data_IF_687010803262
#
_entry.id   IF_687010803262
#
_cell.length_a   1.000
_cell.length_b   1.000
_cell.length_c   1.000
_cell.angle_alpha   90.00
_cell.angle_beta   90.00
_cell.angle_gamma   90.00
#
_symmetry.space_group_name_H-M   'P 1'
#
loop_
_entity.id
_entity.type
_entity.pdbx_description
1 polymer ?
#
# COMPACT_ATOMS: atom_id res chain seq x y z
N UNK A 1 70.35 21.10 20.60
CA UNK A 1 70.02 20.47 19.60
C UNK A 1 71.09 19.32 19.38
N UNK A 2 70.58 17.84 18.88
CA UNK A 2 70.10 17.26 18.88
C UNK A 2 70.28 15.58 18.64
N UNK A 3 70.27 14.71 19.12
CA UNK A 3 70.43 13.27 18.93
C UNK A 3 71.70 12.68 19.02
N UNK A 4 72.32 11.90 19.57
CA UNK A 4 72.45 10.55 19.94
C UNK A 4 72.16 9.35 19.21
N UNK A 5 72.39 8.47 19.06
CA UNK A 5 71.54 6.58 18.44
C UNK A 5 71.35 6.40 19.41
N UNK A 6 70.49 5.37 19.59
CA UNK A 6 69.85 3.99 20.66
C UNK A 6 71.40 3.23 20.51
N UNK A 7 71.96 2.55 21.28
CA UNK A 7 71.85 1.30 21.18
C UNK A 7 71.29 0.12 21.98
N UNK A 8 70.26 -0.47 22.16
CA UNK A 8 69.87 -1.89 22.60
C UNK A 8 71.12 -2.39 23.67
N UNK A 9 70.69 -2.75 24.67
CA UNK A 9 71.24 -3.86 25.59
C UNK A 9 70.00 -5.34 25.80
N UNK A 10 70.41 -5.96 24.34
CA UNK A 10 70.08 -7.58 25.24
C UNK A 10 71.15 -7.91 26.66
N UNK A 11 70.92 -8.61 27.39
CA UNK A 11 71.34 -9.80 28.16
C UNK A 11 71.46 -9.39 29.41
N UNK A 12 71.21 -10.98 30.81
CA UNK A 12 71.51 -10.80 31.71
C UNK A 12 70.57 -10.74 33.05
N UNK A 13 69.54 -11.48 33.02
CA UNK A 13 69.80 -12.75 33.85
C UNK A 13 69.27 -12.86 35.33
N UNK A 14 67.98 -13.93 35.37
CA UNK A 14 67.99 -14.33 36.71
C UNK A 14 67.48 -13.82 38.05
N UNK A 15 66.80 -13.78 38.15
CA UNK A 15 66.43 -14.65 39.88
C UNK A 15 64.48 -14.94 39.63
N UNK A 16 64.73 -16.24 40.18
CA UNK A 16 62.96 -16.86 40.28
C UNK A 16 62.78 -16.70 41.85
N UNK A 17 61.44 -16.04 41.98
CA UNK A 17 60.79 -16.48 43.11
C UNK A 17 58.99 -16.78 42.98
N UNK A 18 58.80 -18.10 42.81
CA UNK A 18 57.17 -18.18 42.83
C UNK A 18 56.71 -18.28 43.90
N UNK A 19 55.59 -16.95 43.80
CA UNK A 19 54.82 -16.96 44.98
C UNK A 19 53.50 -16.57 44.05
N UNK A 20 52.64 -17.49 43.96
CA UNK A 20 51.13 -17.96 43.07
C UNK A 20 50.17 -16.51 43.62
N UNK A 21 50.52 -15.88 43.06
CA UNK A 21 48.87 -14.87 42.70
C UNK A 21 47.37 -15.06 42.47
N UNK A 22 46.92 -15.96 43.37
CA UNK A 22 45.47 -16.41 42.93
C UNK A 22 44.35 -15.50 42.61
N UNK A 23 44.64 -14.69 41.22
CA UNK A 23 43.47 -13.75 41.32
C UNK A 23 42.14 -14.59 40.90
N UNK A 24 41.21 -14.28 41.45
CA UNK A 24 39.70 -14.90 41.60
C UNK A 24 39.02 -14.66 40.35
N UNK A 25 38.97 -15.75 39.71
CA UNK A 25 38.35 -16.15 38.27
C UNK A 25 36.97 -15.36 38.51
N UNK A 26 36.92 -14.03 38.38
CA UNK A 26 35.69 -13.70 38.32
C UNK A 26 34.94 -13.69 37.04
N UNK A 27 33.67 -14.56 37.56
CA UNK A 27 33.02 -15.20 35.95
C UNK A 27 32.67 -14.05 34.73
N UNK A 28 33.55 -14.27 33.95
CA UNK A 28 33.16 -14.06 32.49
C UNK A 28 32.02 -14.26 32.41
N UNK A 29 31.13 -15.26 32.61
CA UNK A 29 29.67 -15.91 32.30
C UNK A 29 28.79 -14.59 33.13
N UNK A 30 29.54 -13.85 34.12
CA UNK A 30 28.65 -12.69 34.51
C UNK A 30 28.15 -11.16 33.67
N UNK A 31 29.55 -11.41 32.97
CA UNK A 31 29.60 -10.14 32.46
C UNK A 31 28.92 -10.27 30.44
N UNK A 32 29.04 -11.62 30.68
CA UNK A 32 28.43 -12.17 29.34
C UNK A 32 26.44 -11.90 29.23
N UNK A 33 26.32 -12.24 30.57
CA UNK A 33 24.86 -12.03 30.64
C UNK A 33 24.33 -10.88 30.83
N UNK A 34 24.88 -9.49 30.71
CA UNK A 34 24.31 -8.38 30.93
C UNK A 34 24.13 -7.58 29.69
N UNK A 35 24.41 -8.08 28.37
CA UNK A 35 24.14 -7.66 26.64
C UNK A 35 23.27 -8.69 26.28
N UNK A 36 22.53 -9.61 26.69
CA UNK A 36 21.58 -10.07 25.98
C UNK A 36 20.24 -10.56 27.08
N UNK A 37 19.96 -9.14 27.59
CA UNK A 37 18.62 -8.74 28.66
C UNK A 37 18.25 -7.82 27.74
N UNK A 38 17.08 -8.09 26.73
CA UNK A 38 16.07 -7.30 25.75
C UNK A 38 15.66 -5.95 27.04
N UNK A 39 16.37 -5.10 26.37
CA UNK A 39 15.50 -3.68 27.36
C UNK A 39 14.28 -3.73 27.06
N UNK A 40 13.17 -4.22 28.66
CA UNK A 40 11.88 -3.93 28.31
C UNK A 40 11.64 -3.11 27.36
N UNK A 41 10.33 -3.63 26.51
CA UNK A 41 10.01 -2.44 25.36
C UNK A 41 9.22 -1.15 26.60
N UNK A 42 9.88 -0.43 25.89
CA UNK A 42 9.18 1.10 25.67
C UNK A 42 7.72 1.28 26.58
N UNK A 43 7.46 1.53 27.34
CA UNK A 43 5.84 1.45 27.66
C UNK A 43 4.94 1.69 25.94
N UNK A 44 5.26 2.31 25.40
CA UNK A 44 4.92 2.87 24.24
C UNK A 44 5.20 1.69 23.00
N UNK A 45 6.42 1.23 23.03
CA UNK A 45 6.22 -0.29 22.39
C UNK A 45 5.69 -1.06 22.74
N UNK A 46 5.35 -1.75 24.77
CA UNK A 46 4.47 -2.27 24.51
C UNK A 46 3.10 -2.07 24.76
N UNK A 47 2.57 -0.75 23.85
CA UNK A 47 0.82 -0.65 23.64
C UNK A 47 1.31 -1.19 22.88
N UNK A 48 1.93 -0.83 21.56
CA UNK A 48 2.22 -1.43 20.07
C UNK A 48 2.34 -3.07 20.19
N UNK A 49 3.19 -3.43 20.64
CA UNK A 49 2.78 -4.37 20.40
C UNK A 49 1.89 -5.51 20.36
N UNK A 50 1.32 -5.01 22.05
CA UNK A 50 -0.37 -5.37 22.78
C UNK A 50 -1.41 -5.28 21.46
N UNK A 51 -1.05 -3.98 20.76
CA UNK A 51 -2.17 -3.33 19.17
C UNK A 51 -1.89 -4.58 18.55
N UNK A 52 -0.81 -4.51 17.77
CA UNK A 52 -0.22 -5.55 16.91
C UNK A 52 -0.47 -7.25 17.16
N UNK A 53 -0.81 -7.53 18.32
CA UNK A 53 -0.87 -8.94 18.34
C UNK A 53 -2.56 -9.21 18.92
N UNK A 54 -3.28 -8.48 19.10
CA UNK A 54 -4.51 -8.59 19.97
C UNK A 54 -5.11 -8.64 20.85
N UNK A 55 -4.09 -8.49 21.86
CA UNK A 55 -3.99 -8.58 23.01
C UNK A 55 -5.21 -7.84 23.89
N UNK A 56 -6.47 -8.01 23.81
CA UNK A 56 -6.97 -6.60 24.66
C UNK A 56 -6.68 -6.32 26.05
N UNK A 57 -6.12 -7.59 26.45
CA UNK A 57 -6.76 -7.67 28.30
C UNK A 57 -5.11 -6.63 28.48
N UNK A 58 -4.08 -7.28 27.69
CA UNK A 58 -2.55 -6.46 28.16
C UNK A 58 -2.92 -4.98 27.98
N UNK A 59 -3.29 -4.70 26.45
CA UNK A 59 -3.54 -3.62 25.69
C UNK A 59 -4.20 -2.31 26.93
N UNK A 60 -5.20 -3.17 27.58
CA UNK A 60 -6.16 -2.42 28.41
C UNK A 60 -5.53 -1.91 29.87
N UNK A 61 -4.63 -2.97 30.23
CA UNK A 61 -4.08 -2.72 31.37
C UNK A 61 -2.89 -1.32 31.30
N UNK A 62 -2.00 -1.78 29.92
CA UNK A 62 -1.15 -0.68 29.89
C UNK A 62 -1.87 0.90 29.21
N UNK A 63 -2.66 0.99 28.70
CA UNK A 63 -3.98 1.75 28.60
C UNK A 63 -3.88 2.16 30.02
N UNK A 64 -4.08 2.41 31.21
CA UNK A 64 -4.26 2.60 32.45
C UNK A 64 -2.92 3.51 32.83
N UNK A 65 -2.17 2.35 32.76
CA UNK A 65 -0.79 2.82 33.55
C UNK A 65 0.35 4.09 32.91
N UNK A 66 -0.08 4.08 31.39
CA UNK A 66 0.54 4.81 30.42
C UNK A 66 -0.31 5.93 29.42
N UNK A 67 0.03 7.36 29.51
CA UNK A 67 -0.70 8.00 28.56
C UNK A 67 0.75 8.29 27.17
N UNK A 68 0.25 8.56 25.96
CA UNK A 68 1.16 8.46 24.85
C UNK A 68 0.38 8.86 23.48
N UNK A 69 0.72 8.87 22.93
CA UNK A 69 0.63 8.81 21.39
C UNK A 69 0.36 7.59 20.89
N UNK A 70 -0.83 7.51 20.65
CA UNK A 70 -1.75 6.29 20.11
C UNK A 70 -1.66 5.75 18.47
N UNK A 71 -1.47 6.59 17.76
CA UNK A 71 -0.84 6.63 16.64
C UNK A 71 -0.34 5.32 15.70
N UNK A 72 1.12 4.80 16.55
CA UNK A 72 1.45 3.60 15.82
C UNK A 72 0.32 2.62 16.25
N UNK A 73 -0.22 2.59 17.65
CA UNK A 73 -0.89 1.48 18.21
C UNK A 73 -2.14 1.04 17.42
N UNK A 74 -2.69 2.23 17.14
CA UNK A 74 -3.91 2.08 16.04
C UNK A 74 -3.65 1.80 14.56
N UNK A 75 -2.49 1.87 14.06
CA UNK A 75 -1.87 1.64 12.77
C UNK A 75 -1.92 0.32 12.96
N UNK A 76 -0.95 -0.38 13.86
CA UNK A 76 -0.54 -1.58 14.25
C UNK A 76 -1.90 -2.50 14.68
N UNK A 77 -3.12 -2.18 15.03
CA UNK A 77 -4.04 -2.39 15.36
C UNK A 77 -4.61 -2.71 14.00
N UNK A 78 -5.08 -2.09 13.73
CA UNK A 78 -5.82 -2.02 11.96
C UNK A 78 -4.80 -3.06 11.14
N UNK A 79 -3.79 -2.75 10.98
CA UNK A 79 -3.00 -3.48 9.97
C UNK A 79 -3.11 -4.69 10.02
N UNK A 80 -3.06 -5.25 11.56
CA UNK A 80 -3.42 -6.57 11.60
C UNK A 80 -5.14 -7.23 11.94
N UNK A 81 -5.85 -6.25 11.72
CA UNK A 81 -7.45 -6.98 11.59
C UNK A 81 -7.95 -6.30 13.09
N UNK A 82 -6.92 -6.38 13.92
CA UNK A 82 -7.46 -6.67 15.30
C UNK A 82 -8.67 -5.22 15.84
N UNK A 83 -10.04 -5.38 15.53
CA UNK A 83 -11.30 -4.39 15.71
C UNK A 83 -11.47 -4.34 16.58
N UNK A 84 -11.34 -4.71 18.07
CA UNK A 84 -11.52 -4.80 19.34
C UNK A 84 -10.45 -4.00 20.23
N UNK A 85 -9.53 -4.02 19.27
CA UNK A 85 -7.74 -3.17 19.57
C UNK A 85 -7.76 -1.71 19.02
N UNK A 86 -8.68 -1.59 18.23
CA UNK A 86 -9.05 -0.22 17.75
C UNK A 86 -10.55 0.27 17.98
N UNK A 87 -11.31 -0.44 18.53
CA UNK A 87 -12.68 0.38 19.24
C UNK A 87 -12.04 0.66 20.90
N UNK A 88 -11.16 -0.28 21.79
CA UNK A 88 -10.87 -0.27 22.74
C UNK A 88 -9.76 1.16 22.70
N UNK A 89 -9.03 1.36 21.69
CA UNK A 89 -8.31 2.48 21.11
C UNK A 89 -9.27 3.61 21.15
N UNK A 90 -9.96 4.24 20.72
CA UNK A 90 -11.02 4.80 20.30
C UNK A 90 -11.88 5.31 21.63
N UNK A 91 -11.69 4.31 21.91
CA UNK A 91 -12.95 4.70 23.61
C UNK A 91 -12.45 5.22 24.64
N UNK A 92 -10.79 4.73 24.33
CA UNK A 92 -9.43 5.63 25.61
C UNK A 92 -8.89 6.96 24.44
N UNK A 93 -8.92 7.25 23.26
CA UNK A 93 -9.32 8.74 22.86
C UNK A 93 -10.58 9.67 22.93
N UNK A 94 -11.70 9.34 23.13
CA UNK A 94 -12.41 9.92 23.40
C UNK A 94 -12.55 10.81 24.79
N UNK A 95 -11.31 10.60 25.56
CA UNK A 95 -11.13 11.40 27.00
C UNK A 95 -10.06 12.26 26.62
N UNK A 96 -9.75 12.76 24.74
CA UNK A 96 -9.12 13.53 24.63
C UNK A 96 -9.83 14.65 23.93
N UNK A 97 -8.91 15.59 22.89
CA UNK A 97 -9.65 16.46 22.28
C UNK A 97 -10.12 15.89 20.89
N UNK A 98 -11.46 15.84 20.29
CA UNK A 98 -12.14 15.21 19.22
C UNK A 98 -11.29 15.30 18.25
N UNK A 99 -10.78 16.52 17.72
CA UNK A 99 -9.73 16.71 16.32
C UNK A 99 -8.51 15.78 16.39
N UNK A 100 -8.14 16.21 17.41
CA UNK A 100 -6.91 14.85 17.90
C UNK A 100 -7.04 13.66 17.88
N UNK A 101 -8.34 12.96 18.44
CA UNK A 101 -8.52 11.89 18.79
C UNK A 101 -9.15 11.28 17.08
N UNK A 102 -9.89 12.24 16.05
CA UNK A 102 -10.01 11.87 15.10
C UNK A 102 -8.64 12.07 13.84
N UNK A 103 -7.73 12.97 14.47
CA UNK A 103 -6.35 12.51 13.60
C UNK A 103 -5.85 11.38 13.61
N UNK A 104 -5.53 11.11 15.18
CA UNK A 104 -5.09 9.52 15.66
C UNK A 104 -5.58 8.46 15.03
N UNK A 105 -6.94 8.17 15.15
CA UNK A 105 -7.95 7.20 14.45
C UNK A 105 -7.44 7.13 13.16
N UNK A 106 -7.49 8.50 12.24
CA UNK A 106 -7.17 8.24 10.83
C UNK A 106 -6.21 7.82 10.11
N UNK A 107 -4.92 7.49 11.36
CA UNK A 107 -3.61 6.05 11.10
C UNK A 107 -4.09 5.37 10.78
N UNK A 108 -5.18 4.31 11.81
CA UNK A 108 -5.81 3.09 11.42
C UNK A 108 -6.13 2.90 9.43
N UNK A 109 -6.50 4.06 8.89
CA UNK A 109 -7.36 3.86 7.66
C UNK A 109 -6.31 3.22 6.94
N UNK A 110 -5.35 3.70 6.14
CA UNK A 110 -4.23 3.41 5.12
C UNK A 110 -4.10 1.46 5.23
N UNK A 111 -3.32 1.31 7.17
CA UNK A 111 -2.73 0.10 7.27
C UNK A 111 -4.09 -1.33 7.21
N UNK A 112 -5.42 -0.40 7.84
CA UNK A 112 -6.41 -1.03 7.70
C UNK A 112 -7.08 -1.81 5.95
N UNK A 113 -6.96 -0.77 5.68
CA UNK A 113 -7.22 -0.70 3.28
C UNK A 113 -6.23 -1.45 2.76
N UNK A 114 -5.03 -1.31 3.18
CA UNK A 114 -4.09 -2.40 2.62
C UNK A 114 -3.97 -3.38 2.84
N UNK A 115 -4.56 -3.94 3.80
CA UNK A 115 -5.03 -5.51 4.71
C UNK A 115 -5.92 -5.86 3.81
N UNK A 116 -7.15 -5.08 3.43
CA UNK A 116 -8.42 -5.69 3.29
C UNK A 116 -9.42 -5.88 4.68
N UNK A 117 -9.11 -5.22 5.85
CA UNK A 117 -9.74 -4.86 6.93
C UNK A 117 -10.98 -4.12 6.89
N UNK A 118 -12.14 -4.65 5.58
CA UNK A 118 -13.03 -3.99 5.83
C UNK A 118 -13.78 -3.26 7.19
N UNK A 119 -14.18 -4.54 7.60
CA UNK A 119 -14.64 -3.84 8.47
C UNK A 119 -14.05 -2.60 9.71
N UNK A 120 -12.92 -2.63 9.78
CA UNK A 120 -12.17 -1.61 10.40
C UNK A 120 -12.05 -0.27 9.61
N UNK A 121 -12.15 -0.33 8.19
CA UNK A 121 -12.70 0.70 8.01
C UNK A 121 -13.75 0.94 7.81
N UNK A 122 -14.63 0.31 7.62
CA UNK A 122 -16.29 0.89 7.89
C UNK A 122 -16.59 1.29 9.11
N UNK A 123 -15.93 1.33 10.23
CA UNK A 123 -15.28 1.63 11.37
C UNK A 123 -14.55 2.81 11.68
N UNK A 124 -13.64 3.05 11.11
CA UNK A 124 -13.00 4.09 11.23
C UNK A 124 -14.17 5.20 10.43
N UNK A 125 -14.94 4.73 9.13
CA UNK A 125 -15.33 6.11 8.65
C UNK A 125 -16.04 6.69 8.97
N UNK A 126 -17.23 5.37 10.20
CA UNK A 126 -18.05 6.07 11.09
C UNK A 126 -17.89 6.46 12.08
N UNK A 127 -16.21 7.05 12.38
CA UNK A 127 -15.88 7.14 14.12
C UNK A 127 -15.54 9.07 14.38
N UNK A 128 -15.79 8.96 15.23
CA UNK A 128 -14.81 10.23 16.22
C UNK A 128 -15.57 11.36 15.35
N UNK A 129 -17.04 11.75 14.61
CA UNK A 129 -17.30 12.80 13.93
C UNK A 129 -19.01 12.78 14.76
N UNK A 130 -19.12 13.87 15.25
CA UNK A 130 -20.44 13.80 16.15
C UNK A 130 -21.90 14.44 14.58
N UNK A 131 -21.15 15.15 13.52
CA UNK A 131 -21.86 15.40 12.88
C UNK A 131 -22.14 14.93 11.69
N UNK A 132 -22.57 13.73 11.31
CA UNK A 132 -22.28 12.68 10.49
C UNK A 132 -21.40 13.30 8.92
N UNK A 133 -20.51 13.90 8.91
CA UNK A 133 -19.73 13.97 7.71
C UNK A 133 -18.90 13.39 7.64
N UNK A 134 -18.52 12.16 6.87
CA UNK A 134 -17.48 11.26 6.75
C UNK A 134 -16.29 12.66 6.23
N UNK A 135 -14.99 11.65 6.79
CA UNK A 135 -13.41 12.81 6.52
C UNK A 135 -13.27 12.31 5.29
N UNK A 136 -13.26 13.31 4.19
CA UNK A 136 -13.17 13.16 2.70
C UNK A 136 -11.16 12.47 2.53
N UNK A 137 -10.51 12.81 3.02
CA UNK A 137 -8.87 12.68 3.09
C UNK A 137 -9.11 11.01 3.58
N UNK A 138 -9.55 10.78 4.87
CA UNK A 138 -10.05 8.95 5.04
C UNK A 138 -10.71 8.34 3.93
N UNK A 139 -11.73 9.12 3.63
CA UNK A 139 -12.49 8.01 2.55
C UNK A 139 -11.13 8.00 1.06
N UNK A 140 -9.89 8.58 0.92
CA UNK A 140 -9.53 8.98 -0.20
C UNK A 140 -8.22 8.07 -0.07
N UNK A 141 -7.53 7.63 1.39
CA UNK A 141 -6.89 7.16 1.95
C UNK A 141 -7.10 5.45 1.92
N UNK A 142 -8.36 5.28 1.97
CA UNK A 142 -9.10 4.04 1.70
C UNK A 142 -9.01 3.47 0.32
N UNK A 143 -9.52 4.25 -0.71
CA UNK A 143 -9.84 3.80 -1.47
C UNK A 143 -8.42 3.82 -2.65
N UNK A 144 -7.52 4.33 -1.97
CA UNK A 144 -6.10 4.37 -2.77
C UNK A 144 -5.80 3.31 -2.52
N UNK A 145 -5.53 3.02 -1.45
CA UNK A 145 -5.10 2.01 -0.52
C UNK A 145 -5.85 0.26 -0.93
N UNK A 146 -6.49 0.47 -1.15
CA UNK A 146 -7.24 -0.86 -1.67
C UNK A 146 -7.45 -0.60 -3.08
N UNK A 147 -7.49 -0.08 -4.15
CA UNK A 147 -6.79 -0.24 -5.30
C UNK A 147 -5.58 -0.37 -5.44
N UNK A 148 -4.56 -0.20 -4.25
CA UNK A 148 -3.26 -0.28 -4.77
C UNK A 148 -2.77 -1.49 -4.06
N UNK A 149 -3.74 -2.75 -3.60
CA UNK A 149 -3.48 -3.74 -2.96
C UNK A 149 -4.89 -4.89 -3.36
N UNK A 150 -5.78 -4.69 -4.68
CA UNK A 150 -6.47 -5.38 -4.86
C UNK A 150 -8.00 -5.58 -4.01
N UNK A 151 -7.87 -4.53 -2.84
CA UNK A 151 -9.75 -5.17 -2.19
C UNK A 151 -10.74 -4.37 -2.87
N UNK A 152 -11.50 -4.86 -3.99
CA UNK A 152 -12.78 -4.66 -4.18
C UNK A 152 -13.89 -4.46 -3.39
N UNK A 153 -13.89 -5.05 -2.50
CA UNK A 153 -14.99 -5.03 -1.31
C UNK A 153 -14.60 -3.38 -0.75
N UNK A 154 -13.78 -2.81 -0.70
CA UNK A 154 -13.28 -2.05 0.37
C UNK A 154 -13.83 -0.48 -0.94
N UNK A 155 -13.22 -1.00 -2.06
CA UNK A 155 -13.84 0.28 -2.87
C UNK A 155 -15.17 0.67 -3.12
N UNK A 156 -16.00 -0.63 -3.22
CA UNK A 156 -17.57 -0.53 -3.23
C UNK A 156 -17.96 0.48 -1.83
N UNK A 157 -17.50 0.02 -0.92
CA UNK A 157 -17.79 0.46 0.43
C UNK A 157 -17.10 2.32 0.55
N UNK A 158 -15.99 2.80 -0.15
CA UNK A 158 -15.45 4.09 0.19
C UNK A 158 -16.28 4.68 -1.20
N UNK A 159 -16.75 4.20 -2.30
CA UNK A 159 -17.30 4.87 -3.15
C UNK A 159 -18.34 5.63 -2.96
N UNK A 160 -19.72 5.23 -2.07
CA UNK A 160 -20.74 5.59 -2.04
C UNK A 160 -20.03 6.76 -1.24
N UNK A 161 -19.24 6.97 -0.20
CA UNK A 161 -18.82 7.99 0.69
C UNK A 161 -17.78 9.49 -0.40
N UNK A 162 -17.48 9.41 -1.29
CA UNK A 162 -16.58 9.85 -2.26
C UNK A 162 -17.59 11.04 -3.48
N UNK A 163 -17.53 11.91 -3.28
CA UNK A 163 -17.62 13.66 -3.76
C UNK A 163 -17.54 13.24 -4.81
N UNK A 164 -18.18 13.60 -5.84
CA UNK A 164 -17.42 14.18 -7.45
C UNK A 164 -17.10 14.92 -7.65
N UNK A 165 -17.42 15.91 -6.53
CA UNK A 165 -17.39 17.34 -6.27
C UNK A 165 -15.81 18.19 -5.59
N UNK A 166 -15.55 17.05 -5.37
CA UNK A 166 -14.15 16.96 -4.61
C UNK A 166 -13.66 17.30 -5.68
N UNK A 167 -12.30 18.53 -4.95
CA UNK A 167 -11.02 19.02 -6.11
C UNK A 167 -10.34 17.89 -6.60
N UNK A 168 -10.12 16.97 -5.83
CA UNK A 168 -9.17 15.99 -6.37
C UNK A 168 -9.51 14.92 -6.54
N UNK A 169 -10.99 14.54 -7.18
CA UNK A 169 -11.54 13.90 -7.67
C UNK A 169 -11.28 12.87 -8.54
N UNK A 170 -10.71 13.75 -9.76
CA UNK A 170 -10.44 13.21 -11.18
C UNK A 170 -8.60 13.06 -10.99
N UNK A 171 -8.02 13.34 -10.23
CA UNK A 171 -6.23 13.06 -9.51
C UNK A 171 -6.27 11.79 -8.54
N UNK A 172 -7.20 11.72 -7.75
CA UNK A 172 -7.58 10.20 -6.88
C UNK A 172 -7.71 9.31 -7.50
N UNK A 173 -9.04 9.10 -8.37
CA UNK A 173 -9.04 8.34 -9.53
C UNK A 173 -8.53 7.82 -10.58
N UNK A 174 -7.67 8.57 -11.03
CA UNK A 174 -6.71 8.30 -11.93
C UNK A 174 -5.56 7.38 -11.28
N UNK A 175 -5.22 8.38 -9.87
CA UNK A 175 -4.26 7.36 -8.92
C UNK A 175 -4.96 5.96 -8.84
N UNK A 176 -5.99 6.34 -8.51
CA UNK A 176 -6.40 4.53 -7.88
C UNK A 176 -6.29 3.64 -8.95
N UNK A 177 -7.50 4.37 -10.37
CA UNK A 177 -6.67 3.26 -11.67
C UNK A 177 -5.20 2.86 -11.60
N UNK A 178 -4.48 3.98 -11.68
CA UNK A 178 -2.60 3.46 -11.79
C UNK A 178 -2.15 2.53 -11.06
N UNK A 179 -2.80 2.26 -9.93
CA UNK A 179 -2.30 1.58 -8.94
C UNK A 179 -2.48 0.19 -9.47
N UNK A 180 -4.24 0.35 -9.42
CA UNK A 180 -4.74 -0.94 -10.12
C UNK A 180 -4.59 -1.67 -11.07
N UNK A 181 -4.11 -1.14 -12.66
CA UNK A 181 -3.02 -1.69 -13.58
C UNK A 181 -2.08 -1.69 -12.76
N UNK A 182 -0.93 -1.17 -12.51
CA UNK A 182 0.41 -2.15 -11.75
C UNK A 182 0.22 -2.88 -11.04
N UNK A 183 -0.59 -2.99 -9.78
CA UNK A 183 -0.66 -4.14 -9.38
C UNK A 183 -1.49 -5.57 -10.13
N UNK A 184 -1.97 -5.42 -11.29
CA UNK A 184 -2.60 -6.19 -12.00
C UNK A 184 -4.35 -6.80 -11.36
N UNK A 185 -4.64 -5.57 -10.61
CA UNK A 185 -5.93 -5.98 -10.20
C UNK A 185 -7.22 -5.74 -10.78
N UNK A 186 -7.53 -6.85 -12.16
CA UNK A 186 -8.68 -6.84 -12.84
C UNK A 186 -10.16 -6.39 -12.04
N UNK A 187 -10.04 -6.87 -10.91
CA UNK A 187 -11.58 -6.74 -10.36
C UNK A 187 -11.75 -5.04 -9.99
N UNK A 188 -10.46 -4.49 -9.59
CA UNK A 188 -10.42 -3.41 -9.05
C UNK A 188 -10.39 -2.23 -10.70
N UNK A 189 -9.86 -2.85 -11.39
CA UNK A 189 -10.13 -2.30 -12.66
C UNK A 189 -11.70 -1.44 -13.53
N UNK A 190 -12.04 -3.55 -13.53
CA UNK A 190 -13.50 -3.07 -13.39
C UNK A 190 -14.33 -2.39 -13.17
N UNK A 191 -14.01 -1.84 -11.63
CA UNK A 191 -15.34 -1.49 -10.46
C UNK A 191 -15.07 -0.13 -11.25
N UNK A 192 -13.77 0.61 -11.47
CA UNK A 192 -13.40 1.99 -11.24
C UNK A 192 -13.86 2.13 -12.89
N UNK A 193 -13.42 1.57 -14.13
CA UNK A 193 -14.20 1.72 -15.57
C UNK A 193 -15.21 1.73 -15.79
N UNK A 194 -16.34 1.18 -14.47
CA UNK A 194 -17.76 1.10 -14.79
C UNK A 194 -18.23 1.84 -13.22
N UNK A 195 -17.14 2.77 -12.67
CA UNK A 195 -18.25 3.71 -11.45
C UNK A 195 -18.99 4.79 -12.27
N UNK A 196 -19.94 4.88 -12.00
CA UNK A 196 -20.92 5.67 -12.38
C UNK A 196 -20.43 6.92 -12.42
N UNK A 197 -19.69 7.68 -11.11
CA UNK A 197 -19.00 8.79 -11.36
C UNK A 197 -18.45 9.45 -11.91
N UNK A 198 -17.07 8.62 -13.12
CA UNK A 198 -16.11 9.23 -13.59
C UNK A 198 -16.61 8.36 -14.90
N UNK A 199 -16.43 9.37 -15.93
CA UNK A 199 -16.42 9.14 -16.72
C UNK A 199 -14.74 8.88 -17.71
N UNK A 200 -14.72 7.07 -17.44
CA UNK A 200 -13.47 6.53 -17.65
C UNK A 200 -12.82 6.88 -19.04
N UNK A 201 -11.59 7.12 -19.20
CA UNK A 201 -10.77 7.50 -20.63
C UNK A 201 -10.12 5.94 -20.83
N UNK A 202 -11.17 4.66 -21.57
CA UNK A 202 -10.42 3.35 -21.55
C UNK A 202 -9.46 3.71 -22.69
N UNK A 203 -8.95 4.48 -23.54
CA UNK A 203 -7.96 4.41 -24.33
C UNK A 203 -6.76 4.76 -23.21
N UNK A 204 -6.75 5.86 -22.96
CA UNK A 204 -5.83 5.93 -21.99
C UNK A 204 -5.07 5.10 -20.04
N UNK A 205 -6.55 4.20 -19.87
CA UNK A 205 -6.09 3.00 -19.37
C UNK A 205 -5.57 2.04 -20.08
N UNK A 206 -6.15 1.72 -21.24
CA UNK A 206 -5.53 0.05 -22.04
C UNK A 206 -3.93 1.27 -22.37
N UNK A 207 -3.51 1.80 -22.61
CA UNK A 207 -2.31 2.54 -22.93
C UNK A 207 -1.40 2.26 -21.48
N UNK A 208 -2.22 2.55 -20.58
CA UNK A 208 -1.27 2.17 -18.89
C UNK A 208 -0.96 0.86 -18.81
N UNK A 209 -1.91 0.19 -19.09
CA UNK A 209 -1.75 -1.58 -18.90
C UNK A 209 -1.40 -1.85 -20.09
N UNK A 210 -0.99 -1.45 -21.02
CA UNK A 210 -0.30 -2.27 -22.43
C UNK A 210 1.94 -1.43 -21.96
N UNK A 211 1.46 -0.14 -21.11
CA UNK A 211 2.59 -0.11 -20.78
C UNK A 211 3.67 -0.24 -19.81
N UNK A 212 2.91 -0.99 -19.06
CA UNK A 212 2.78 -1.49 -17.70
C UNK A 212 3.14 -3.15 -18.07
N UNK A 213 3.19 -3.63 -19.33
CA UNK A 213 2.93 -5.05 -19.29
C UNK A 213 1.80 -6.16 -18.65
N UNK A 214 0.65 -5.34 -18.69
CA UNK A 214 -0.64 -6.17 -17.83
C UNK A 214 -1.39 -6.73 -19.01
N UNK A 215 -0.95 -7.31 -19.71
CA UNK A 215 -1.64 -7.75 -20.93
C UNK A 215 -3.29 -8.88 -20.28
N UNK A 216 -3.04 -9.28 -19.39
CA UNK A 216 -4.76 -10.05 -18.61
C UNK A 216 -5.40 -8.72 -18.79
N UNK A 217 -4.89 -7.25 -17.99
CA UNK A 217 -5.58 -5.82 -17.97
C UNK A 217 -6.31 -5.50 -18.82
N UNK A 218 -5.44 -4.97 -19.63
CA UNK A 218 -5.35 -4.80 -20.95
C UNK A 218 -6.82 -5.53 -21.77
N UNK A 219 -6.47 -6.87 -21.99
CA UNK A 219 -7.58 -7.73 -22.49
C UNK A 219 -9.17 -7.29 -22.04
N UNK A 220 -8.98 -7.27 -20.28
CA UNK A 220 -10.02 -6.94 -19.23
C UNK A 220 -10.51 -5.60 -19.64
N UNK A 221 -10.05 -4.70 -20.44
CA UNK A 221 -10.03 -2.92 -20.53
C UNK A 221 -10.79 -3.13 -22.16
N UNK A 222 -10.27 -4.56 -22.84
CA UNK A 222 -10.93 -4.28 -23.93
C UNK A 222 -12.63 -4.39 -24.37
N UNK A 223 -12.85 -6.09 -23.47
CA UNK A 223 -13.72 -6.38 -22.98
C UNK A 223 -15.05 -5.98 -22.88
N UNK A 224 -14.36 -4.83 -21.51
CA UNK A 224 -15.56 -3.83 -20.92
C UNK A 224 -15.69 -2.86 -22.18
N UNK A 225 -14.87 -2.59 -22.87
CA UNK A 225 -15.26 -0.93 -23.45
C UNK A 225 -15.93 -1.40 -24.77
N UNK A 226 -15.86 -3.05 -25.75
CA UNK A 226 -16.49 -3.13 -26.30
C UNK A 226 -17.67 -3.55 -25.91
N UNK A 227 -18.55 -3.75 -24.60
CA UNK A 227 -19.80 -3.90 -24.34
C UNK A 227 -20.67 -2.45 -24.36
N UNK A 228 -19.87 -1.62 -23.03
CA UNK A 228 -20.26 -0.29 -22.87
C UNK A 228 -19.82 0.60 -23.78
N UNK A 229 -19.01 1.46 -24.61
CA UNK A 229 -19.33 2.18 -26.06
C UNK A 229 -19.72 0.87 -27.40
N UNK A 230 -20.71 0.95 -27.36
CA UNK A 230 -21.58 0.26 -28.43
C UNK A 230 -21.36 1.27 -29.55
N UNK A 231 -20.80 0.62 -30.72
CA UNK A 231 -19.97 1.32 -31.66
C UNK A 231 -18.96 1.78 -32.16
N UNK A 232 -18.12 2.16 -30.82
CA UNK A 232 -16.85 2.44 -30.34
C UNK A 232 -15.88 1.44 -30.75
N UNK A 233 -14.48 1.85 -31.15
CA UNK A 233 -13.75 0.68 -32.00
C UNK A 233 -12.35 1.22 -31.51
N UNK A 234 -12.27 0.35 -30.14
CA UNK A 234 -10.86 0.67 -29.51
C UNK A 234 -9.27 0.87 -30.33
N UNK A 235 -9.26 0.31 -31.21
CA UNK A 235 -8.19 -0.03 -32.39
C UNK A 235 -8.47 1.32 -32.85
N UNK A 236 -9.11 2.30 -33.29
CA UNK A 236 -9.04 3.11 -34.21
C UNK A 236 -8.34 4.02 -32.91
N UNK A 237 -9.36 4.26 -31.78
CA UNK A 237 -9.09 5.20 -30.89
C UNK A 237 -7.41 5.32 -30.81
N UNK A 238 -6.80 4.29 -30.51
CA UNK A 238 -5.49 3.56 -30.27
C UNK A 238 -4.76 4.38 -31.58
N UNK A 239 -5.00 3.84 -32.70
CA UNK A 239 -4.58 4.36 -34.35
C UNK A 239 -4.25 5.88 -34.00
N UNK A 240 -5.96 6.47 -34.01
CA UNK A 240 -5.46 8.08 -33.25
C UNK A 240 -4.50 8.65 -32.88
N UNK A 241 -4.18 8.21 -31.45
CA UNK A 241 -3.53 8.26 -30.36
C UNK A 241 -1.76 7.82 -30.69
N UNK A 242 -2.22 7.23 -32.31
CA UNK A 242 -0.30 7.17 -32.87
C UNK A 242 0.62 6.02 -31.76
N UNK A 243 -0.91 5.31 -31.37
CA UNK A 243 -0.03 3.74 -30.52
C UNK A 243 -0.09 2.98 -30.92
N UNK A 244 0.52 2.35 -31.92
CA UNK A 244 1.41 1.37 -32.70
C UNK A 244 1.05 -0.45 -31.88
N UNK A 245 1.93 0.08 -30.82
CA UNK A 245 1.90 -1.57 -29.72
C UNK A 245 0.65 -1.70 -29.67
N UNK A 246 -0.13 -0.57 -29.16
CA UNK A 246 -1.87 -1.09 -28.91
C UNK A 246 -2.36 -2.02 -29.79
N UNK A 247 -2.47 -0.87 -31.26
CA UNK A 247 -2.84 -1.03 -32.33
C UNK A 247 -2.39 -2.98 -32.40
N UNK A 248 -1.24 -3.65 -32.86
CA UNK A 248 -0.67 -4.17 -33.44
C UNK A 248 -0.88 -5.21 -32.39
N UNK A 249 -1.23 -5.20 -30.81
CA UNK A 249 -1.65 -6.19 -29.66
C UNK A 249 -3.09 -6.36 -29.80
N UNK A 250 -3.92 -5.25 -30.29
CA UNK A 250 -5.35 -5.82 -30.84
C UNK A 250 -5.44 -6.63 -32.01
N UNK A 251 -5.01 -6.52 -32.75
CA UNK A 251 -5.17 -6.62 -34.51
C UNK A 251 -4.59 -8.09 -33.80
N UNK A 252 -3.41 -8.58 -33.46
CA UNK A 252 -2.96 -10.11 -33.23
C UNK A 252 -3.64 -10.91 -32.31
N UNK A 253 -4.37 -10.32 -31.51
CA UNK A 253 -5.51 -11.09 -31.12
C UNK A 253 -6.99 -11.24 -31.26
N UNK A 254 -6.80 -10.47 -32.39
CA UNK A 254 -8.55 -11.04 -32.79
C UNK A 254 -9.39 -10.01 -32.07
N UNK A 255 -8.89 -8.98 -31.03
CA UNK A 255 -9.41 -8.05 -30.27
C UNK A 255 -10.37 -6.58 -31.36
N UNK A 256 -10.49 -7.05 -32.69
CA UNK A 256 -11.13 -6.07 -33.41
C UNK A 256 -13.08 -6.29 -33.43
N UNK A 257 -13.15 -5.00 -33.14
CA UNK A 257 -14.92 -5.40 -32.93
C UNK A 257 -15.22 -5.53 -34.71
N UNK A 258 -15.55 -6.64 -35.08
CA UNK A 258 -15.75 -6.76 -36.68
C UNK A 258 -15.70 -5.58 -37.36
N UNK A 259 -14.80 -5.54 -38.27
CA UNK A 259 -14.61 -4.40 -39.65
C UNK A 259 -15.67 -4.54 -40.46
N UNK A 260 -16.93 -4.85 -40.44
CA UNK A 260 -17.78 -4.75 -41.30
C UNK A 260 -17.75 -4.52 -42.43
N UNK A 261 -16.77 -4.63 -42.95
CA UNK A 261 -16.74 -4.45 -44.81
C UNK A 261 -15.47 -5.17 -44.78
N UNK A 262 -15.57 -6.41 -45.78
CA UNK A 262 -15.10 -7.44 -46.23
C UNK A 262 -14.00 -6.13 -47.18
N UNK A 263 -12.49 -6.54 -47.36
CA UNK A 263 -11.91 -6.02 -48.32
C UNK A 263 -12.67 -7.19 -49.49
N UNK A 264 -13.27 -6.55 -50.13
CA UNK A 264 -13.65 -7.49 -52.31
C UNK A 264 -11.93 -7.66 -51.86
N UNK A 265 -11.76 -8.90 -52.99
CA UNK A 265 -10.83 -9.15 -53.27
C UNK A 265 -10.51 -8.68 -54.75
N UNK A 266 -9.64 -7.27 -55.05
CA UNK A 266 -9.45 -6.75 -56.01
C UNK A 266 -9.13 -7.36 -57.37
N UNK A 267 -9.96 -7.41 -58.16
CA UNK A 267 -10.55 -8.47 -59.27
C UNK A 267 -9.15 -7.94 -60.32
N UNK A 268 -8.41 -9.13 -60.43
CA UNK A 268 -7.15 -8.54 -61.92
C UNK A 268 -8.03 -8.05 -62.84
N UNK A 269 -7.29 -6.70 -63.30
CA UNK A 269 -7.12 -5.44 -64.32
C UNK A 269 -7.09 -7.04 -65.42
N UNK A 270 -7.94 -7.34 -66.22
CA UNK A 270 -7.72 -8.02 -67.68
C UNK A 270 -6.78 -6.90 -68.71
N UNK A 271 -5.59 -6.85 -68.72
CA UNK A 271 -5.14 -6.46 -69.92
C UNK A 271 -5.74 -6.86 -71.19
N UNK A 272 -6.70 -6.26 -71.41
CA UNK A 272 -7.04 -5.84 -72.81
C UNK A 272 -5.91 -5.92 -74.39
N UNK A 273 -5.54 -7.01 -74.56
CA UNK A 273 -5.10 -7.03 -75.63
C UNK A 273 -5.94 -7.04 -77.09
N UNK A 274 -5.82 -5.53 -77.39
CA UNK A 274 -5.22 -4.90 -78.90
C UNK A 274 -5.80 -3.84 -78.80
#
# INVERSE_FOLDING_TARGET
MGKPKNPHPTDIVKRTDTQAIHLPHVHLEAVTQVVTKPTPPSPISAIVQAAATGNISWLWKLLQAFNGDMADAVAAAASNGHCDCVALLQSYLINFDAPKARQVMREGMAPAAANGHIGIVLFLLKGVAPDDEVDGDAVWIALLEAAANGFVEILELTASYVSPRDANFELNVARAMSNAISGGFIDVVVFLLTWEKWDADFAKTFEKAMATEQHAVAKKIYEIYSRVKVGGNLLVDMAARGRLDAVKYLYDRGCTSKLSSTPTPARPRRLSRS
#
